data_IF_993034497120
#
_entry.id   IF_993034497120
#
_cell.length_a   1.000
_cell.length_b   1.000
_cell.length_c   1.000
_cell.angle_alpha   90.00
_cell.angle_beta   90.00
_cell.angle_gamma   90.00
#
_symmetry.space_group_name_H-M   'P 1'
#
loop_
_entity.id
_entity.type
_entity.pdbx_description
1 polymer ?
#
# COMPACT_ATOMS: atom_id res chain seq x y z
N UNK A 1 15.91 -4.52 -17.33
CA UNK A 1 14.44 -3.38 -16.61
C UNK A 1 14.22 -4.28 -16.05
N UNK A 2 13.62 -4.36 -14.49
CA UNK A 2 12.83 -4.59 -13.54
C UNK A 2 11.37 -4.10 -13.67
N UNK A 3 10.53 -4.96 -15.02
CA UNK A 3 9.16 -4.14 -14.67
C UNK A 3 8.11 -5.13 -13.69
N UNK A 4 8.70 -5.27 -12.35
CA UNK A 4 8.10 -5.84 -11.28
C UNK A 4 7.55 -4.68 -10.11
N UNK A 5 7.00 -3.46 -11.14
CA UNK A 5 5.95 -2.62 -10.19
C UNK A 5 4.47 -3.89 -10.20
N UNK A 6 4.24 -3.49 -9.02
CA UNK A 6 3.43 -4.18 -8.78
C UNK A 6 1.42 -3.02 -9.02
N UNK A 7 0.44 -3.55 -10.04
CA UNK A 7 -0.51 -2.96 -9.99
C UNK A 7 -0.92 -1.88 -9.05
N UNK A 8 -0.72 -2.53 -7.74
CA UNK A 8 -1.25 -1.51 -6.54
C UNK A 8 -0.88 -0.73 -6.44
N UNK A 9 0.97 -1.01 -6.51
CA UNK A 9 1.60 0.46 -6.06
C UNK A 9 1.68 1.75 -7.15
N UNK A 10 0.89 1.17 -8.81
CA UNK A 10 0.86 1.88 -9.64
C UNK A 10 -0.52 3.20 -9.60
N UNK A 11 -1.26 2.44 -8.58
CA UNK A 11 -2.60 3.54 -8.33
C UNK A 11 -2.37 4.98 -7.99
N UNK A 12 -3.25 5.83 -8.82
CA UNK A 12 -3.04 7.01 -8.93
C UNK A 12 -3.40 7.60 -7.59
N UNK A 13 -4.34 6.94 -6.95
CA UNK A 13 -4.94 7.57 -5.27
C UNK A 13 -3.71 7.19 -4.37
N UNK A 14 -3.28 5.83 -4.15
CA UNK A 14 -2.67 5.91 -3.57
C UNK A 14 -0.89 6.59 -3.49
N UNK A 15 -0.55 6.85 -4.67
CA UNK A 15 0.47 8.23 -4.84
C UNK A 15 0.27 9.33 -4.50
N UNK A 16 -1.28 9.44 -4.76
CA UNK A 16 -1.81 11.07 -4.11
C UNK A 16 -1.68 10.84 -2.02
N UNK A 17 -1.63 10.18 -2.17
CA UNK A 17 -2.09 9.43 -0.40
C UNK A 17 -0.57 9.79 0.34
N UNK A 18 0.41 9.03 -0.52
CA UNK A 18 2.10 9.08 -0.29
C UNK A 18 2.41 10.25 -0.25
N UNK A 19 2.26 11.01 -1.30
CA UNK A 19 3.01 12.42 -1.29
C UNK A 19 2.00 13.18 -0.56
N UNK A 20 0.80 13.11 -0.30
CA UNK A 20 0.52 14.22 0.94
C UNK A 20 1.10 13.91 2.47
N UNK A 21 1.52 12.53 3.00
CA UNK A 21 1.99 12.25 3.73
C UNK A 21 4.03 12.28 3.81
N UNK A 22 4.24 11.99 2.64
CA UNK A 22 5.78 12.45 2.32
C UNK A 22 6.22 10.85 2.18
N UNK A 23 5.52 10.00 2.21
CA UNK A 23 5.50 8.24 2.22
C UNK A 23 5.49 7.57 0.68
N UNK A 24 6.11 6.30 1.05
CA UNK A 24 6.22 5.94 -0.42
C UNK A 24 4.18 5.13 -0.03
N UNK A 25 4.23 4.78 -1.82
CA UNK A 25 3.19 4.06 -1.98
C UNK A 25 2.86 2.89 -1.03
N UNK A 26 4.11 2.07 -0.78
CA UNK A 26 4.38 0.56 -0.45
C UNK A 26 4.18 1.02 1.33
N UNK A 27 4.87 2.14 1.62
CA UNK A 27 4.36 1.89 2.96
C UNK A 27 3.26 2.40 3.35
N UNK A 28 2.23 3.31 2.68
CA UNK A 28 1.14 3.26 3.13
C UNK A 28 0.05 2.06 2.90
N UNK A 29 0.36 1.01 1.90
CA UNK A 29 -0.39 -0.09 1.79
C UNK A 29 -0.26 -0.66 2.95
N UNK A 30 1.06 -0.68 3.27
CA UNK A 30 1.52 -1.62 4.48
C UNK A 30 0.70 -1.04 5.46
N UNK A 31 0.51 0.30 6.06
CA UNK A 31 0.13 1.04 7.14
C UNK A 31 -1.32 1.01 7.22
N UNK A 32 -2.07 0.68 5.73
CA UNK A 32 -3.31 0.65 5.44
C UNK A 32 -3.45 -1.01 6.42
N UNK A 33 -2.88 -1.89 6.32
CA UNK A 33 -3.11 -3.83 6.46
C UNK A 33 -2.81 -3.53 7.91
N UNK A 34 -1.98 -3.03 8.76
CA UNK A 34 -1.48 -2.58 9.88
C UNK A 34 -2.85 -1.63 10.74
N UNK A 35 -3.02 -1.16 10.04
CA UNK A 35 -4.45 -0.46 10.89
C UNK A 35 -5.89 -1.54 11.02
N UNK A 36 -5.90 -2.59 9.79
CA UNK A 36 -6.55 -3.38 10.11
C UNK A 36 -6.48 -4.75 10.52
N UNK A 37 -5.11 -4.23 11.32
CA UNK A 37 -4.54 -5.53 12.36
C UNK A 37 -4.39 -6.88 11.51
N UNK A 38 -4.61 -6.51 10.59
CA UNK A 38 -3.45 -7.87 9.05
C UNK A 38 -2.19 -7.67 9.87
N UNK A 39 -1.78 -9.11 9.24
CA UNK A 39 -0.21 -9.12 8.73
C UNK A 39 0.50 -9.32 7.74
N UNK A 40 1.02 -7.66 7.38
CA UNK A 40 1.62 -7.38 6.35
C UNK A 40 3.07 -8.72 5.71
N UNK A 41 3.22 -9.04 4.39
CA UNK A 41 4.00 -9.81 3.97
C UNK A 41 4.70 -9.40 2.75
N UNK A 42 5.75 -8.13 2.83
CA UNK A 42 6.48 -7.62 1.95
C UNK A 42 7.50 -8.36 1.20
N UNK A 43 7.31 -8.78 0.00
CA UNK A 43 8.43 -9.31 -0.47
C UNK A 43 8.93 -8.67 -1.55
N UNK A 44 10.37 -8.84 -1.41
CA UNK A 44 11.11 -7.62 -2.43
C UNK A 44 12.74 -8.35 -2.75
N UNK A 45 13.24 -8.73 -3.49
CA UNK A 45 14.90 -8.87 -3.57
C UNK A 45 15.79 -7.81 -3.93
N UNK A 46 14.95 -6.34 -4.11
CA UNK A 46 16.26 -5.14 -4.34
C UNK A 46 16.14 -4.69 -2.43
N UNK A 47 17.41 -4.76 -1.76
CA UNK A 47 17.73 -4.48 -0.96
C UNK A 47 17.88 -2.96 0.06
N UNK A 48 17.49 -2.36 -1.22
CA UNK A 48 16.87 -0.93 -1.08
C UNK A 48 15.59 -0.65 -0.51
N UNK A 49 14.43 -1.50 -1.28
CA UNK A 49 13.08 -1.91 -1.41
C UNK A 49 12.96 -2.87 -0.09
N UNK A 50 13.47 -3.23 0.59
CA UNK A 50 13.57 -4.29 1.73
C UNK A 50 13.62 -3.26 2.50
N UNK A 51 14.81 -2.43 2.99
CA UNK A 51 14.69 -1.29 3.72
C UNK A 51 14.16 -0.40 3.57
N UNK A 52 13.27 -0.24 2.63
CA UNK A 52 12.42 0.66 2.66
C UNK A 52 11.30 0.26 3.44
N UNK A 53 10.73 -0.89 3.23
CA UNK A 53 9.61 -1.81 3.92
C UNK A 53 9.62 -2.11 5.05
N UNK A 54 10.81 -2.14 6.12
CA UNK A 54 11.15 -2.35 7.38
C UNK A 54 11.06 -0.87 7.62
N UNK A 55 10.92 0.09 7.25
CA UNK A 55 10.70 1.51 7.81
C UNK A 55 9.06 1.97 7.81
N UNK A 56 8.49 1.35 8.96
CA UNK A 56 7.53 1.15 9.04
C UNK A 56 6.93 2.75 9.79
N UNK A 57 6.15 3.69 9.17
CA UNK A 57 5.68 4.45 9.50
C UNK A 57 4.91 4.54 10.84
N UNK A 58 5.47 5.27 11.84
CA UNK A 58 5.02 5.91 13.14
C UNK A 58 4.35 6.52 13.52
N UNK A 59 4.35 7.36 12.52
CA UNK A 59 3.37 9.01 12.18
C UNK A 59 1.92 8.88 11.91
N UNK A 60 1.39 9.85 12.14
CA UNK A 60 -0.31 10.09 12.50
C UNK A 60 -1.07 9.12 11.47
N UNK A 61 -2.28 8.21 12.39
CA UNK A 61 -3.32 7.52 11.42
C UNK A 61 -3.72 8.41 10.16
N UNK A 62 -3.74 7.78 8.87
CA UNK A 62 -4.26 8.13 7.57
C UNK A 62 -5.75 8.60 8.23
N UNK A 63 -6.35 9.14 7.22
CA UNK A 63 -7.80 9.52 7.78
C UNK A 63 -8.80 8.82 7.18
N UNK A 64 -9.86 8.50 7.59
CA UNK A 64 -10.87 7.73 7.57
C UNK A 64 -11.49 8.15 5.97
N UNK A 65 -11.56 9.48 5.76
CA UNK A 65 -11.97 9.54 4.35
C UNK A 65 -11.02 9.02 3.49
N UNK A 66 -10.10 9.22 3.43
CA UNK A 66 -8.44 8.88 2.45
C UNK A 66 -8.89 6.96 2.10
N UNK A 67 -9.48 6.35 3.31
CA UNK A 67 -9.90 4.80 3.33
C UNK A 67 -10.59 4.51 2.59
N UNK A 68 -11.76 5.27 2.15
CA UNK A 68 -13.37 5.32 1.88
C UNK A 68 -12.86 5.50 0.38
N UNK A 69 -11.64 6.61 -0.20
CA UNK A 69 -11.42 7.09 -1.33
C UNK A 69 -10.34 5.80 -1.64
N UNK A 70 -9.44 5.02 -1.40
CA UNK A 70 -8.65 4.10 -1.25
C UNK A 70 -9.42 2.74 -1.81
N UNK A 71 -10.55 2.61 -1.04
CA UNK A 71 -10.92 1.16 -0.90
C UNK A 71 -12.34 1.49 -1.13
N UNK A 72 -13.16 2.18 -1.15
CA UNK A 72 -14.54 2.35 -1.64
C UNK A 72 -14.74 1.92 -3.00
N UNK A 73 -14.35 1.77 -3.57
CA UNK A 73 -14.86 1.34 -5.05
C UNK A 73 -14.84 -0.13 -5.25
N UNK A 74 -13.75 -0.81 -4.15
CA UNK A 74 -13.33 -2.49 -4.73
C UNK A 74 -14.33 -2.99 -3.43
N UNK A 75 -15.41 -2.40 -2.64
CA UNK A 75 -16.06 -2.84 -1.84
C UNK A 75 -17.50 -3.19 -2.57
N UNK A 76 -17.88 -2.83 -3.60
CA UNK A 76 -18.69 -3.33 -4.57
C UNK A 76 -18.31 -4.20 -6.06
N UNK A 77 -17.39 -4.82 -5.94
CA UNK A 77 -16.37 -5.37 -6.93
C UNK A 77 -15.21 -5.97 -5.74
N UNK A 78 -15.33 -7.59 -6.06
CA UNK A 78 -14.55 -8.77 -5.30
C UNK A 78 -13.37 -8.56 -5.78
N UNK A 79 -12.93 -7.93 -6.42
CA UNK A 79 -11.46 -8.11 -7.35
C UNK A 79 -10.04 -7.67 -5.97
N UNK A 80 -10.32 -7.27 -5.01
CA UNK A 80 -9.46 -6.59 -4.64
C UNK A 80 -8.41 -7.98 -3.59
N UNK A 81 -8.96 -9.12 -3.48
CA UNK A 81 -8.15 -10.82 -3.29
C UNK A 81 -7.34 -11.35 -4.18
N UNK A 82 -8.07 -10.49 -5.39
CA UNK A 82 -7.10 -11.40 -6.46
C UNK A 82 -5.85 -10.64 -6.77
N UNK A 83 -5.76 -9.75 -6.58
CA UNK A 83 -4.58 -8.29 -6.98
C UNK A 83 -3.87 -8.46 -5.92
N UNK A 84 -4.06 -9.13 -4.06
CA UNK A 84 -3.10 -9.42 -3.59
C UNK A 84 -2.25 -10.79 -3.34
N UNK A 85 -3.08 -11.68 -4.00
CA UNK A 85 -2.47 -13.09 -4.89
C UNK A 85 -1.44 -12.46 -5.98
N UNK A 86 -1.01 -12.06 -6.16
CA UNK A 86 -0.25 -11.63 -7.37
C UNK A 86 1.38 -11.10 -7.20
N UNK A 87 1.68 -11.27 -5.58
CA UNK A 87 2.70 -10.59 -5.36
C UNK A 87 3.37 -12.03 -4.46
#
# INVERSE_FOLDING_TARGET
MERNSSYLLDEPILSAIAKKHNLNPCQVSQHYQLQWRLVVLAKSFSEKRVKENFQEHTGESLQSEEWVLYWGPSLLTFNYFHALNKF
#
